data_IF_894824892505
#
_entry.id   IF_894824892505
#
_cell.length_a   1.000
_cell.length_b   1.000
_cell.length_c   1.000
_cell.angle_alpha   90.00
_cell.angle_beta   90.00
_cell.angle_gamma   90.00
#
_symmetry.space_group_name_H-M   'P 1'
#
loop_
_entity.id
_entity.type
_entity.pdbx_description
1 polymer ?
#
# COMPACT_ATOMS: atom_id res chain seq x y z
N UNK A 1 17.89 1.43 -58.71
CA UNK A 1 16.58 1.71 -59.20
C UNK A 1 15.77 1.33 -57.50
N UNK A 2 14.66 2.63 -57.44
CA UNK A 2 14.12 3.42 -57.61
C UNK A 2 13.40 4.25 -57.15
N UNK A 3 13.08 5.27 -56.68
CA UNK A 3 13.00 6.03 -55.35
C UNK A 3 10.98 5.53 -55.76
N UNK A 4 10.36 5.58 -54.37
CA UNK A 4 9.20 7.33 -54.28
C UNK A 4 8.46 6.94 -52.90
N UNK A 5 8.72 8.18 -52.04
CA UNK A 5 7.64 8.37 -51.18
C UNK A 5 6.70 8.91 -51.72
N UNK A 6 5.85 10.11 -51.83
CA UNK A 6 4.77 11.08 -51.33
C UNK A 6 4.73 11.44 -49.88
N UNK A 7 4.56 13.17 -50.27
CA UNK A 7 4.83 14.10 -48.76
C UNK A 7 3.23 14.49 -48.71
N UNK A 8 3.03 15.31 -47.63
CA UNK A 8 1.06 16.25 -47.93
C UNK A 8 1.60 17.50 -48.38
N UNK A 9 0.95 18.08 -48.44
CA UNK A 9 0.79 19.43 -48.18
C UNK A 9 -0.64 20.13 -47.55
N UNK A 10 -0.89 21.40 -47.62
CA UNK A 10 -2.00 22.14 -46.20
C UNK A 10 -3.38 22.61 -46.32
N UNK A 11 -3.82 23.62 -45.19
CA UNK A 11 -4.22 24.46 -45.50
C UNK A 11 -5.87 24.13 -44.05
N UNK A 12 -6.43 25.40 -43.54
CA UNK A 12 -5.84 26.60 -43.21
C UNK A 12 -6.91 27.70 -42.17
N UNK A 13 -6.67 28.15 -41.50
CA UNK A 13 -7.27 29.09 -40.51
C UNK A 13 -7.53 30.50 -41.48
N UNK A 14 -8.85 31.54 -41.38
CA UNK A 14 -9.60 31.19 -40.23
C UNK A 14 -10.84 32.25 -40.55
N UNK A 15 -11.68 33.23 -40.41
CA UNK A 15 -11.77 33.79 -38.80
C UNK A 15 -13.16 33.98 -38.44
N UNK A 16 -13.71 34.76 -37.55
CA UNK A 16 -15.20 34.65 -37.08
C UNK A 16 -15.89 35.57 -37.55
N UNK A 17 -17.23 35.63 -36.76
CA UNK A 17 -18.48 36.70 -37.17
C UNK A 17 -19.20 36.88 -35.46
N UNK A 18 -19.43 37.48 -34.41
CA UNK A 18 -20.36 38.69 -34.73
C UNK A 18 -21.21 38.95 -35.04
N UNK A 19 -22.58 39.35 -34.06
CA UNK A 19 -23.42 40.38 -34.08
C UNK A 19 -23.55 40.42 -32.62
N UNK A 20 -23.80 41.13 -31.82
CA UNK A 20 -24.40 42.84 -31.53
C UNK A 20 -25.78 42.19 -30.42
N UNK A 21 -26.96 42.78 -29.80
CA UNK A 21 -26.66 44.27 -29.21
C UNK A 21 -27.27 44.51 -28.16
N UNK A 22 -27.45 45.18 -27.16
CA UNK A 22 -26.73 46.58 -26.70
C UNK A 22 -26.53 46.90 -25.20
N UNK A 23 -26.06 47.77 -24.19
CA UNK A 23 -26.41 49.08 -24.04
C UNK A 23 -27.96 49.40 -23.37
N UNK A 24 -27.67 50.27 -22.56
CA UNK A 24 -27.13 51.63 -21.88
C UNK A 24 -27.01 51.62 -20.62
N UNK A 25 -26.11 52.28 -19.79
CA UNK A 25 -26.41 52.93 -18.67
C UNK A 25 -26.69 52.73 -17.07
N UNK A 26 -26.35 53.08 -16.11
CA UNK A 26 -25.69 54.14 -15.58
C UNK A 26 -25.71 55.12 -14.49
N UNK A 27 -25.22 55.41 -13.70
CA UNK A 27 -25.07 56.67 -12.80
C UNK A 27 -25.02 55.79 -11.36
N UNK A 28 -24.62 56.86 -10.43
CA UNK A 28 -23.70 56.38 -8.89
C UNK A 28 -25.22 56.54 -8.18
N UNK A 29 -24.24 55.75 -6.59
CA UNK A 29 -24.56 56.31 -5.56
C UNK A 29 -24.64 55.51 -4.23
N UNK A 30 -23.90 55.51 -3.05
CA UNK A 30 -23.25 54.68 -1.97
C UNK A 30 -24.11 54.81 -0.93
N UNK A 31 -24.67 53.97 -0.33
CA UNK A 31 -25.17 53.24 0.70
C UNK A 31 -24.43 52.11 1.72
N UNK A 32 -24.34 52.47 2.41
CA UNK A 32 -23.93 51.76 3.92
C UNK A 32 -25.35 50.82 4.31
N UNK A 33 -24.96 49.46 4.66
CA UNK A 33 -26.08 49.11 5.57
C UNK A 33 -25.27 47.78 5.96
N UNK A 34 -25.53 47.14 7.01
CA UNK A 34 -24.75 45.64 7.83
C UNK A 34 -25.29 45.17 8.13
N UNK A 35 -24.81 43.92 8.36
CA UNK A 35 -25.27 42.87 9.17
C UNK A 35 -26.68 41.49 7.64
N UNK A 36 -26.87 40.37 7.98
CA UNK A 36 -26.76 39.16 8.72
C UNK A 36 -26.48 37.83 7.84
N UNK A 37 -25.79 37.39 8.22
CA UNK A 37 -25.86 35.97 8.49
C UNK A 37 -25.63 34.66 7.40
N UNK A 38 -25.31 33.75 7.25
CA UNK A 38 -25.18 32.25 6.53
C UNK A 38 -24.52 32.29 5.20
N UNK A 39 -23.64 31.67 4.50
CA UNK A 39 -23.50 29.40 5.37
C UNK A 39 -22.37 29.19 4.45
N UNK A 40 -21.91 27.83 5.42
CA UNK A 40 -21.12 27.34 4.53
C UNK A 40 -19.24 26.90 5.41
N UNK A 41 -19.47 26.17 6.47
CA UNK A 41 -18.01 25.42 6.54
C UNK A 41 -17.44 24.66 5.51
N UNK A 42 -16.72 24.85 5.20
CA UNK A 42 -16.25 23.89 4.34
C UNK A 42 -15.45 22.45 5.23
N UNK A 43 -16.74 21.46 5.28
CA UNK A 43 -16.22 20.14 5.48
C UNK A 43 -15.71 19.36 5.06
N UNK A 44 -14.39 19.55 5.02
CA UNK A 44 -12.98 18.57 5.17
C UNK A 44 -13.24 17.33 6.36
N UNK A 45 -14.69 16.61 6.20
CA UNK A 45 -14.95 15.62 6.67
C UNK A 45 -13.84 14.64 7.18
N UNK A 46 -13.29 14.40 8.24
CA UNK A 46 -12.07 13.98 8.83
C UNK A 46 -12.71 12.03 8.68
N UNK A 47 -12.65 11.57 7.44
CA UNK A 47 -12.87 10.11 7.24
C UNK A 47 -12.56 9.04 7.71
N UNK A 48 -12.89 8.84 9.11
CA UNK A 48 -12.51 7.60 9.65
C UNK A 48 -12.48 6.53 8.66
N UNK A 49 -10.94 5.88 8.94
CA UNK A 49 -10.68 4.81 7.93
C UNK A 49 -11.31 3.51 8.28
N UNK A 50 -12.69 3.02 9.57
CA UNK A 50 -13.21 2.52 9.36
C UNK A 50 -14.80 2.74 9.26
N UNK A 51 -15.49 3.79 8.78
CA UNK A 51 -16.44 4.20 8.54
C UNK A 51 -17.04 3.12 7.84
N UNK A 52 -18.03 2.79 7.63
CA UNK A 52 -19.49 2.39 7.34
C UNK A 52 -19.39 2.51 5.36
N UNK A 53 -19.02 3.87 5.30
CA UNK A 53 -18.84 4.78 3.69
C UNK A 53 -17.85 3.50 2.98
N UNK A 54 -16.67 2.93 3.89
CA UNK A 54 -15.62 2.26 3.37
C UNK A 54 -16.04 0.78 2.95
N UNK A 55 -17.26 0.50 2.85
CA UNK A 55 -17.75 -0.97 2.81
C UNK A 55 -17.78 -1.37 1.17
N UNK A 56 -18.17 0.05 0.42
CA UNK A 56 -18.27 -0.74 -1.02
C UNK A 56 -16.43 -0.90 -1.70
N UNK A 57 -15.57 0.42 -0.79
CA UNK A 57 -14.34 -0.08 -1.13
C UNK A 57 -13.37 -1.42 -0.71
N UNK A 58 -13.92 -2.22 0.15
CA UNK A 58 -13.61 -3.04 0.89
C UNK A 58 -14.02 -4.23 -0.19
N UNK A 59 -15.53 -3.94 -0.64
CA UNK A 59 -15.90 -5.29 -1.50
C UNK A 59 -14.91 -5.06 -2.79
N UNK A 60 -14.24 -4.11 -3.20
CA UNK A 60 -13.65 -3.56 -4.19
C UNK A 60 -12.06 -4.20 -4.36
N UNK A 61 -11.54 -4.19 -3.14
CA UNK A 61 -9.87 -4.87 -3.11
C UNK A 61 -10.33 -6.14 -2.78
N UNK A 62 -11.68 -6.76 -2.11
CA UNK A 62 -11.48 -8.12 -1.93
C UNK A 62 -11.90 -8.77 -3.59
N UNK A 63 -12.07 -8.18 -4.63
CA UNK A 63 -12.12 -8.41 -6.07
C UNK A 63 -11.09 -8.50 -6.30
N UNK A 64 -10.23 -7.41 -6.00
CA UNK A 64 -8.57 -7.51 -6.36
C UNK A 64 -7.70 -8.27 -5.93
N UNK A 65 -8.01 -8.79 -4.31
CA UNK A 65 -6.93 -10.04 -4.17
C UNK A 65 -7.57 -11.12 -4.44
N UNK A 66 -9.42 -11.56 -4.67
CA UNK A 66 -9.71 -13.19 -5.75
C UNK A 66 -8.95 -12.86 -7.09
N UNK A 67 -8.96 -11.80 -7.58
CA UNK A 67 -7.72 -11.76 -8.75
C UNK A 67 -6.33 -12.14 -8.82
N UNK A 68 -5.94 -11.59 -7.75
CA UNK A 68 -4.49 -12.07 -7.16
C UNK A 68 -4.61 -13.77 -7.19
N UNK A 69 -5.13 -14.40 -6.39
CA UNK A 69 -5.36 -15.42 -6.04
C UNK A 69 -5.66 -16.20 -7.25
N UNK A 70 -6.21 -16.23 -7.71
CA UNK A 70 -6.80 -16.33 -9.68
C UNK A 70 -5.66 -16.43 -10.77
N UNK A 71 -4.40 -15.85 -10.18
CA UNK A 71 -2.94 -15.30 -10.94
C UNK A 71 -3.51 -14.28 -12.21
N UNK A 72 -4.57 -13.57 -12.02
CA UNK A 72 -4.47 -12.64 -12.38
C UNK A 72 -4.00 -11.03 -12.46
N UNK A 73 -3.14 -11.27 -11.99
CA UNK A 73 -2.44 -9.92 -11.06
C UNK A 73 -2.72 -8.30 -11.97
N UNK A 74 -2.44 -8.67 -13.52
CA UNK A 74 -2.78 -7.12 -14.19
C UNK A 74 -4.54 -6.88 -14.17
N UNK A 75 -5.45 -7.84 -14.04
CA UNK A 75 -6.85 -7.26 -13.39
C UNK A 75 -6.33 -6.79 -12.47
N UNK A 76 -5.71 -7.48 -11.32
CA UNK A 76 -6.22 -6.86 -9.84
C UNK A 76 -5.35 -5.34 -9.68
N UNK A 77 -3.91 -5.07 -10.18
CA UNK A 77 -3.39 -3.92 -10.39
C UNK A 77 -4.66 -3.00 -11.06
N UNK A 78 -5.31 -3.09 -12.46
CA UNK A 78 -5.95 -2.30 -12.76
C UNK A 78 -6.84 -1.61 -12.18
N UNK A 79 -7.59 -2.73 -11.21
CA UNK A 79 -8.74 -2.03 -10.13
C UNK A 79 -8.40 -1.45 -8.86
N UNK A 80 -7.06 -2.15 -8.10
CA UNK A 80 -6.33 -1.24 -7.53
C UNK A 80 -5.53 0.39 -7.63
N UNK A 81 -5.25 0.24 -8.62
CA UNK A 81 -5.06 1.79 -9.65
C UNK A 81 -6.07 2.63 -9.89
N UNK A 82 -7.40 2.32 -9.83
CA UNK A 82 -8.31 3.18 -10.10
C UNK A 82 -9.42 3.14 -8.56
N UNK A 83 -8.99 2.05 -7.71
CA UNK A 83 -9.26 2.44 -6.49
C UNK A 83 -8.52 3.66 -5.70
N UNK A 84 -7.34 3.73 -6.18
CA UNK A 84 -6.41 4.82 -5.37
C UNK A 84 -6.44 6.11 -5.79
N UNK A 85 -7.24 6.22 -6.84
CA UNK A 85 -7.05 7.40 -7.63
C UNK A 85 -8.75 7.76 -7.18
N UNK A 86 -9.83 6.84 -6.66
CA UNK A 86 -11.07 7.06 -6.37
C UNK A 86 -10.88 7.85 -4.54
N UNK A 87 -9.94 7.05 -4.49
CA UNK A 87 -10.55 7.13 -2.93
C UNK A 87 -8.81 7.07 -2.22
N UNK A 88 -7.78 8.61 -2.37
CA UNK A 88 -7.12 8.37 -1.91
C UNK A 88 -6.13 8.34 -0.22
N UNK A 89 -7.57 8.82 0.17
CA UNK A 89 -7.32 8.96 1.50
C UNK A 89 -7.86 7.51 1.98
N UNK A 90 -8.25 6.45 1.63
CA UNK A 90 -8.50 4.80 2.50
C UNK A 90 -7.28 4.56 2.55
N UNK A 91 -6.59 3.58 3.33
CA UNK A 91 -5.52 3.34 3.81
C UNK A 91 -5.66 1.24 2.97
N UNK A 92 -7.18 1.06 3.30
CA UNK A 92 -7.12 -0.23 2.60
C UNK A 92 -6.81 -0.34 1.03
N UNK A 93 -7.13 0.79 0.73
CA UNK A 93 -6.75 0.35 -1.40
C UNK A 93 -5.22 0.51 -1.40
N UNK A 94 -4.52 1.12 -0.65
CA UNK A 94 -3.03 1.16 -0.87
C UNK A 94 -2.64 -0.34 0.11
N UNK A 95 -3.15 -0.68 0.61
CA UNK A 95 -2.26 -1.73 1.79
C UNK A 95 -2.35 -2.81 0.55
N UNK A 96 -3.72 -3.04 -0.15
CA UNK A 96 -4.37 -4.21 -1.25
C UNK A 96 -3.29 -3.80 -2.68
N UNK A 97 -2.96 -2.56 -2.79
CA UNK A 97 -1.99 -1.77 -3.86
C UNK A 97 -0.47 -2.67 -3.50
N UNK A 98 0.07 -2.34 -2.48
CA UNK A 98 0.95 -2.97 -1.61
C UNK A 98 1.41 -4.58 -2.21
N UNK A 99 -0.15 -5.28 -1.27
CA UNK A 99 -0.14 -6.89 -1.54
C UNK A 99 0.16 -7.33 -3.22
N UNK A 100 -0.70 -6.69 -4.07
CA UNK A 100 -0.51 -6.74 -5.60
C UNK A 100 0.46 -6.38 -6.18
N UNK A 101 1.53 -5.54 -5.81
CA UNK A 101 2.96 -5.27 -6.10
C UNK A 101 4.12 -6.36 -5.60
N UNK A 102 3.91 -6.89 -4.16
CA UNK A 102 4.76 -7.80 -3.28
C UNK A 102 4.50 -9.31 -4.22
N UNK A 103 2.89 -9.44 -4.71
CA UNK A 103 3.09 -10.67 -5.87
C UNK A 103 3.07 -10.97 -6.80
N UNK A 104 3.28 -9.77 -7.56
CA UNK A 104 3.98 -9.49 -9.08
C UNK A 104 5.89 -9.41 -8.89
N UNK A 105 6.12 -8.81 -7.48
CA UNK A 105 7.44 -8.91 -7.44
C UNK A 105 8.17 -10.57 -7.28
N UNK A 106 7.24 -11.57 -6.43
CA UNK A 106 7.52 -13.08 -6.31
C UNK A 106 7.52 -14.12 -7.64
N UNK A 107 6.83 -13.26 -8.58
CA UNK A 107 7.36 -13.95 -9.62
C UNK A 107 7.62 -13.74 -10.74
N UNK A 108 8.64 -12.60 -10.55
CA UNK A 108 9.65 -11.96 -11.75
C UNK A 108 10.77 -12.16 -11.23
N UNK A 109 11.82 -13.11 -12.18
CA UNK A 109 13.08 -13.23 -12.39
C UNK A 109 14.10 -11.84 -12.83
N UNK A 110 13.59 -10.78 -13.51
CA UNK A 110 14.21 -9.93 -13.71
C UNK A 110 14.26 -8.82 -12.50
N UNK A 111 15.38 -8.34 -11.68
CA UNK A 111 15.52 -7.98 -10.43
C UNK A 111 15.91 -6.68 -10.92
N UNK A 112 15.89 -5.79 -12.08
CA UNK A 112 15.22 -4.66 -12.18
C UNK A 112 13.65 -4.73 -12.07
N UNK A 113 13.41 -4.95 -13.16
CA UNK A 113 11.16 -5.29 -12.65
C UNK A 113 10.42 -5.63 -11.29
N UNK A 114 11.80 -6.40 -11.02
CA UNK A 114 11.11 -6.81 -9.28
C UNK A 114 11.15 -5.57 -8.13
N UNK A 115 12.76 -5.11 -8.69
CA UNK A 115 13.17 -4.12 -7.48
C UNK A 115 11.87 -2.80 -7.48
N UNK A 116 11.48 -2.44 -9.02
CA UNK A 116 10.82 -1.40 -9.24
C UNK A 116 8.79 -1.80 -8.58
N UNK A 117 8.76 -3.20 -8.60
CA UNK A 117 6.97 -3.67 -7.79
C UNK A 117 8.15 -3.56 -6.45
N UNK A 118 8.66 -3.77 -5.91
CA UNK A 118 9.28 -3.65 -4.12
C UNK A 118 9.15 -2.07 -3.82
N UNK A 119 9.17 -1.81 -4.82
CA UNK A 119 9.54 -0.09 -4.64
C UNK A 119 7.63 0.57 -4.09
N UNK A 120 7.67 0.44 -5.56
CA UNK A 120 6.15 0.65 -5.56
C UNK A 120 5.46 0.14 -4.20
N UNK A 121 5.70 -1.22 -4.04
CA UNK A 121 5.18 -1.25 -2.61
C UNK A 121 5.39 -0.60 -1.33
N UNK A 122 6.61 -0.44 -1.48
CA UNK A 122 7.12 0.38 -0.34
C UNK A 122 6.17 1.73 0.02
N UNK A 123 5.93 2.76 -1.10
CA UNK A 123 5.48 3.31 -1.30
C UNK A 123 3.82 3.58 -1.13
N UNK A 124 3.53 2.47 -1.95
CA UNK A 124 1.71 2.02 -1.01
C UNK A 124 1.75 1.71 1.02
N UNK A 125 2.93 1.18 0.70
CA UNK A 125 2.90 0.34 2.30
C UNK A 125 2.66 1.95 3.19
N UNK A 126 3.50 2.46 2.89
CA UNK A 126 4.01 4.45 3.90
C UNK A 126 2.29 5.06 3.52
N UNK A 127 2.05 5.00 1.99
CA UNK A 127 0.67 5.85 2.38
C UNK A 127 -0.03 5.07 2.97
N UNK A 128 -0.85 3.69 3.49
CA UNK A 128 -1.25 3.04 4.27
C UNK A 128 -0.89 3.29 5.58
N UNK A 129 0.35 3.46 6.20
CA UNK A 129 0.63 3.62 7.18
C UNK A 129 0.46 5.11 7.50
N UNK A 130 0.95 5.95 6.63
CA UNK A 130 0.37 7.86 6.97
C UNK A 130 -1.16 8.15 7.11
N UNK A 131 -2.09 6.99 6.65
CA UNK A 131 -3.22 7.40 6.57
C UNK A 131 -3.82 6.63 7.67
N UNK A 132 -3.71 5.59 8.38
CA UNK A 132 -3.99 4.96 9.57
C UNK A 132 -2.65 4.68 10.77
N UNK A 133 -2.10 5.56 11.13
CA UNK A 133 -0.60 5.51 12.15
C UNK A 133 -0.81 4.36 13.09
N UNK A 134 -1.94 4.37 13.65
CA UNK A 134 -2.16 3.24 14.76
C UNK A 134 -2.80 1.71 14.19
N UNK A 135 -2.47 1.45 13.05
CA UNK A 135 -2.60 0.53 12.40
C UNK A 135 -1.38 -0.86 12.57
N UNK A 136 -0.88 -1.70 13.82
CA UNK A 136 -0.46 -2.86 13.50
C UNK A 136 -0.01 -3.37 12.55
N UNK A 137 -0.99 -3.88 11.66
CA UNK A 137 -1.17 -4.58 10.52
C UNK A 137 -0.13 -3.33 8.94
N UNK A 138 -0.72 -2.34 8.93
CA UNK A 138 0.25 -1.69 7.91
C UNK A 138 1.79 -1.40 8.58
N UNK A 139 2.13 -0.91 9.52
CA UNK A 139 3.11 -1.21 10.31
C UNK A 139 3.93 -2.38 10.21
N UNK A 140 3.42 -3.38 10.67
CA UNK A 140 4.35 -4.75 9.88
C UNK A 140 4.48 -5.33 8.80
N UNK A 141 3.23 -4.61 7.49
CA UNK A 141 3.60 -4.65 5.78
C UNK A 141 4.77 -3.78 5.48
N UNK A 142 4.64 -2.83 6.21
CA UNK A 142 6.08 -1.57 6.14
C UNK A 142 7.10 -2.07 6.35
N UNK A 143 7.23 -2.46 7.38
CA UNK A 143 8.93 -3.10 7.75
C UNK A 143 8.94 -4.17 6.88
N UNK A 144 8.14 -4.95 6.74
CA UNK A 144 8.04 -6.24 5.63
C UNK A 144 8.78 -5.83 4.63
N UNK A 145 8.16 -5.04 3.71
CA UNK A 145 8.25 -4.49 2.40
C UNK A 145 9.87 -3.94 2.53
N UNK A 146 10.07 -2.87 3.54
CA UNK A 146 10.94 -2.37 3.43
C UNK A 146 12.72 -3.63 3.60
N UNK A 147 12.30 -4.36 4.68
CA UNK A 147 13.18 -5.28 4.94
C UNK A 147 13.45 -6.36 3.38
N UNK A 148 12.72 -6.37 2.45
CA UNK A 148 12.30 -7.02 1.08
C UNK A 148 13.33 -6.15 0.79
N UNK A 149 13.20 -4.86 0.50
CA UNK A 149 14.13 -4.13 -0.55
C UNK A 149 15.19 -4.15 -0.01
N UNK A 150 15.39 -4.17 1.39
CA UNK A 150 16.67 -3.52 1.57
C UNK A 150 17.92 -4.68 1.17
N UNK A 151 18.99 -4.16 0.92
CA UNK A 151 20.31 -4.82 0.34
C UNK A 151 21.30 -4.23 1.05
N UNK A 152 21.32 -3.10 2.11
CA UNK A 152 22.39 -2.42 3.42
C UNK A 152 21.69 -2.39 4.47
N UNK A 153 22.54 -1.50 5.55
CA UNK A 153 22.43 -1.65 6.64
C UNK A 153 21.28 -0.42 6.74
N UNK A 154 21.76 0.72 6.10
CA UNK A 154 20.99 1.96 6.34
C UNK A 154 19.29 1.46 5.37
N UNK A 155 19.18 0.84 5.22
CA UNK A 155 17.64 -0.17 4.62
C UNK A 155 17.09 -0.68 5.60
N UNK A 156 17.99 -1.93 5.94
CA UNK A 156 17.54 -2.74 7.82
C UNK A 156 17.26 -1.83 8.69
N UNK A 157 17.78 -0.57 8.96
CA UNK A 157 17.97 0.11 9.88
C UNK A 157 16.54 1.10 9.88
N UNK A 158 16.10 1.25 8.22
CA UNK A 158 14.60 1.72 8.07
C UNK A 158 13.96 0.66 8.50
N UNK A 159 13.70 -0.56 7.96
CA UNK A 159 13.01 -1.50 8.40
C UNK A 159 12.44 -2.02 9.78
N UNK A 160 14.02 -1.74 10.32
CA UNK A 160 13.91 -1.90 12.08
C UNK A 160 13.40 -0.46 12.96
N UNK A 161 13.48 0.60 12.78
CA UNK A 161 12.75 1.37 13.24
C UNK A 161 11.33 2.03 13.20
N UNK A 162 11.10 1.36 11.56
CA UNK A 162 9.47 1.26 11.25
C UNK A 162 8.65 -0.05 12.61
N UNK A 163 9.43 -0.85 12.65
CA UNK A 163 9.45 -1.96 13.94
C UNK A 163 9.61 -1.13 15.30
N UNK A 164 9.79 -0.32 15.72
CA UNK A 164 10.07 -0.14 17.09
C UNK A 164 8.87 1.45 16.88
N UNK A 165 8.88 1.75 15.55
CA UNK A 165 7.40 2.84 15.96
C UNK A 165 6.00 1.76 15.76
N UNK A 166 5.80 0.91 15.38
CA UNK A 166 4.64 0.04 15.42
C UNK A 166 4.53 -0.89 16.82
N UNK A 167 5.93 -1.03 17.47
CA UNK A 167 5.52 -1.46 18.83
C UNK A 167 5.19 -0.56 19.85
N UNK A 168 5.62 0.89 19.71
CA UNK A 168 5.34 1.94 20.43
C UNK A 168 3.97 2.62 20.04
N UNK A 169 2.67 1.90 19.77
CA UNK A 169 1.24 2.34 19.27
C UNK A 169 0.63 2.28 20.68
N UNK A 170 0.21 2.80 21.61
CA UNK A 170 -0.29 2.44 22.93
C UNK A 170 -1.21 2.13 22.50
N UNK A 171 -2.65 2.28 21.49
CA UNK A 171 -4.02 1.68 21.88
C UNK A 171 -4.11 1.40 20.25
N UNK A 172 -3.48 0.28 19.62
CA UNK A 172 -3.52 -0.33 18.31
C UNK A 172 -4.88 -0.75 17.94
N UNK A 173 -4.89 -0.21 16.59
CA UNK A 173 -6.44 -0.92 16.28
C UNK A 173 -6.55 -2.21 16.13
N UNK A 174 -7.42 -3.03 16.34
CA UNK A 174 -7.95 -4.66 16.11
C UNK A 174 -7.79 -4.86 14.63
N UNK A 175 -6.95 -5.49 14.41
CA UNK A 175 -7.18 -6.30 12.73
C UNK A 175 -8.21 -6.67 12.70
N UNK A 176 -8.60 -7.53 13.47
CA UNK A 176 -9.99 -7.84 12.57
C UNK A 176 -10.56 -7.02 11.41
N UNK A 177 -10.92 -5.35 12.21
CA UNK A 177 -11.35 -4.10 11.71
C UNK A 177 -10.29 -3.80 10.80
N UNK A 178 -9.30 -4.20 10.51
CA UNK A 178 -8.88 -4.49 9.40
C UNK A 178 -8.39 -5.26 8.06
N UNK A 179 -8.77 -6.32 8.63
CA UNK A 179 -9.60 -7.65 7.51
C UNK A 179 -10.56 -6.92 6.48
N UNK A 180 -10.93 -7.58 4.84
CA UNK A 180 -11.92 -7.36 3.97
C UNK A 180 -12.75 -8.05 4.50
N UNK A 181 -12.37 -9.34 4.97
CA UNK A 181 -13.97 -9.87 5.09
C UNK A 181 -13.62 -10.51 6.48
N UNK A 182 -14.71 -10.47 7.95
CA UNK A 182 -14.85 -11.04 9.20
C UNK A 182 -14.48 -12.90 9.68
N UNK A 183 -14.10 -13.07 10.36
CA UNK A 183 -13.40 -14.19 10.04
C UNK A 183 -14.58 -14.99 10.27
N UNK A 184 -14.25 -16.57 9.80
CA UNK A 184 -15.77 -17.73 10.08
C UNK A 184 -15.35 -17.61 11.65
N UNK A 185 -17.03 -18.14 12.16
CA UNK A 185 -17.10 -17.81 13.50
C UNK A 185 -16.59 -18.93 14.45
N UNK A 186 -16.25 -20.07 14.12
CA UNK A 186 -15.43 -21.05 14.50
C UNK A 186 -14.15 -20.27 14.92
N UNK A 187 -13.89 -20.49 16.58
CA UNK A 187 -12.92 -20.23 17.57
C UNK A 187 -11.95 -18.63 17.48
N UNK A 188 -12.92 -18.21 17.01
CA UNK A 188 -12.23 -16.26 16.76
C UNK A 188 -11.35 -15.57 18.50
N UNK A 189 -10.02 -15.91 17.98
CA UNK A 189 -9.37 -15.35 19.41
C UNK A 189 -9.78 -14.10 19.66
N UNK A 190 -9.44 -13.82 21.19
CA UNK A 190 -9.60 -12.08 21.42
C UNK A 190 -8.97 -11.17 21.00
N UNK A 191 -9.60 -10.08 21.17
CA UNK A 191 -9.06 -8.88 20.37
C UNK A 191 -6.94 -8.70 20.86
N UNK A 192 -7.14 -8.79 22.34
CA UNK A 192 -6.03 -8.55 22.95
C UNK A 192 -4.72 -9.72 22.22
N UNK A 193 -5.58 -11.11 21.96
CA UNK A 193 -4.43 -12.00 21.18
C UNK A 193 -4.20 -11.95 20.05
N UNK A 194 -4.97 -11.23 19.32
CA UNK A 194 -4.70 -10.33 17.49
C UNK A 194 -3.96 -9.72 17.56
N UNK A 195 -3.95 -8.82 18.45
CA UNK A 195 -2.26 -7.81 19.07
C UNK A 195 -1.56 -8.07 19.11
N UNK A 196 -1.82 -9.06 20.14
CA UNK A 196 -0.46 -10.15 21.00
C UNK A 196 0.61 -10.98 19.79
N UNK A 197 -0.48 -11.60 18.82
CA UNK A 197 -0.05 -12.23 17.57
C UNK A 197 0.73 -11.06 16.90
N UNK A 198 0.07 -10.03 16.54
CA UNK A 198 0.96 -9.15 15.54
C UNK A 198 2.01 -8.07 15.80
N UNK A 199 1.96 -7.74 17.13
CA UNK A 199 2.92 -7.63 18.32
C UNK A 199 4.76 -8.56 18.07
N UNK A 200 4.18 -9.68 18.26
CA UNK A 200 5.09 -10.82 18.09
C UNK A 200 5.52 -11.10 16.30
N UNK A 201 4.64 -11.03 15.62
CA UNK A 201 5.30 -10.65 14.09
C UNK A 201 6.18 -9.81 13.49
N UNK A 202 5.60 -8.63 14.58
CA UNK A 202 6.47 -7.25 14.06
C UNK A 202 8.11 -7.70 15.02
N UNK A 203 7.54 -7.95 16.24
CA UNK A 203 9.46 -8.13 16.72
C UNK A 203 10.42 -9.42 16.07
N UNK A 204 9.92 -10.08 15.45
CA UNK A 204 10.39 -11.39 14.05
C UNK A 204 10.85 -10.55 13.64
N UNK A 205 10.45 -9.56 12.65
CA UNK A 205 10.71 -8.77 11.31
C UNK A 205 11.94 -7.59 11.90
N UNK A 206 11.68 -6.92 13.54
CA UNK A 206 12.57 -6.56 13.95
C UNK A 206 14.00 -7.15 14.23
N UNK A 207 13.89 -8.57 14.66
CA UNK A 207 14.94 -9.31 14.82
C UNK A 207 15.43 -10.26 13.45
N UNK A 208 15.14 -10.23 12.81
CA UNK A 208 15.23 -10.31 11.37
C UNK A 208 16.56 -9.13 10.34
N UNK A 209 15.82 -8.17 10.90
CA UNK A 209 16.42 -6.50 10.14
C UNK A 209 18.07 -7.00 10.99
N UNK A 210 18.00 -6.73 12.31
CA UNK A 210 19.21 -6.96 13.53
C UNK A 210 20.01 -7.69 12.64
N UNK A 211 19.77 -9.55 13.18
CA UNK A 211 20.45 -10.55 12.27
C UNK A 211 21.08 -9.99 10.48
N UNK A 212 20.22 -9.42 9.60
CA UNK A 212 20.47 -8.84 8.27
C UNK A 212 22.02 -7.76 8.61
N UNK A 213 21.82 -6.77 9.23
CA UNK A 213 22.43 -5.41 9.99
C UNK A 213 24.06 -6.29 10.12
N UNK A 214 24.21 -7.29 11.29
CA UNK A 214 25.05 -7.40 11.64
C UNK A 214 26.10 -8.64 10.97
N UNK A 215 25.51 -8.83 10.38
CA UNK A 215 26.21 -10.64 9.11
C UNK A 215 26.64 -9.31 8.20
N UNK A 216 25.68 -8.19 8.02
CA UNK A 216 26.20 -7.74 6.81
C UNK A 216 27.98 -7.19 7.30
N UNK A 217 27.92 -6.40 8.06
CA UNK A 217 28.89 -5.92 9.25
C UNK A 217 30.30 -7.56 9.22
N UNK A 218 30.12 -8.22 9.62
CA UNK A 218 30.83 -9.50 9.61
C UNK A 218 31.45 -9.74 8.15
N UNK A 219 30.76 -9.91 7.15
CA UNK A 219 31.28 -9.88 5.76
C UNK A 219 32.08 -8.70 5.22
N UNK A 220 31.84 -7.67 5.86
CA UNK A 220 32.96 -6.32 5.60
C UNK A 220 33.82 -6.39 6.22
N UNK A 221 34.14 -6.83 7.71
CA UNK A 221 35.49 -7.20 8.40
C UNK A 221 36.20 -8.66 8.38
N UNK A 222 35.35 -9.14 7.76
CA UNK A 222 36.15 -10.49 7.58
C UNK A 222 36.33 -11.31 6.56
N UNK A 223 36.20 -10.88 5.20
CA UNK A 223 36.08 -10.57 3.59
C UNK A 223 35.64 -12.50 3.33
N UNK A 224 35.20 -13.07 4.24
CA UNK A 224 34.65 -14.74 4.23
C UNK A 224 33.65 -14.68 3.13
N UNK A 225 33.78 -14.46 1.56
CA UNK A 225 32.39 -14.52 0.31
C UNK A 225 31.55 -16.08 0.48
N UNK A 226 31.34 -16.87 1.59
CA UNK A 226 31.04 -18.11 1.28
C UNK A 226 28.74 -18.26 2.21
N UNK A 227 28.48 -17.53 3.02
CA UNK A 227 27.39 -18.16 3.46
C UNK A 227 26.07 -17.65 2.95
N UNK A 228 26.50 -16.13 2.25
CA UNK A 228 25.36 -15.11 2.01
C UNK A 228 23.85 -15.77 1.18
N UNK A 229 24.55 -16.60 0.26
CA UNK A 229 23.24 -17.26 -0.83
C UNK A 229 22.10 -18.66 0.35
N UNK A 230 22.99 -19.25 0.68
CA UNK A 230 22.23 -19.94 1.85
C UNK A 230 21.17 -19.44 2.60
N UNK A 231 21.77 -18.75 3.23
CA UNK A 231 20.83 -18.19 3.95
C UNK A 231 19.12 -17.57 3.53
N UNK A 232 19.33 -17.32 3.05
CA UNK A 232 18.37 -16.99 2.03
C UNK A 232 16.76 -18.26 1.72
N UNK A 233 17.80 -19.26 1.35
CA UNK A 233 17.70 -20.40 0.98
C UNK A 233 17.02 -21.24 2.12
N UNK A 234 17.54 -21.45 3.01
CA UNK A 234 17.33 -22.09 4.36
C UNK A 234 16.17 -21.40 4.64
N UNK A 235 15.82 -20.10 4.89
CA UNK A 235 14.93 -19.47 5.41
C UNK A 235 13.25 -20.03 4.85
N UNK A 236 13.19 -19.74 3.54
CA UNK A 236 12.44 -20.64 2.35
C UNK A 236 11.78 -22.27 2.98
N UNK A 237 12.79 -22.93 3.25
CA UNK A 237 12.65 -24.10 3.41
C UNK A 237 12.32 -24.58 5.18
N UNK A 238 12.32 -23.50 6.09
CA UNK A 238 12.26 -23.68 7.54
C UNK A 238 10.77 -23.75 7.52
N UNK A 239 9.81 -22.06 7.06
CA UNK A 239 8.72 -21.50 6.91
C UNK A 239 7.89 -22.61 6.62
N UNK A 240 8.04 -23.44 5.37
CA UNK A 240 7.28 -24.79 5.26
C UNK A 240 7.19 -25.76 5.85
N UNK A 241 7.90 -25.90 7.56
CA UNK A 241 7.97 -26.54 8.12
C UNK A 241 6.88 -26.04 9.31
N UNK A 242 6.91 -24.45 9.76
CA UNK A 242 6.15 -23.72 10.13
C UNK A 242 4.19 -23.57 9.45
N UNK A 243 4.37 -23.65 8.65
CA UNK A 243 2.90 -23.78 7.61
C UNK A 243 2.34 -25.54 8.38
N UNK A 244 3.02 -26.50 8.93
CA UNK A 244 2.11 -27.25 8.74
C UNK A 244 1.90 -28.01 10.01
N UNK A 245 2.23 -27.05 11.03
CA UNK A 245 1.72 -26.86 12.49
C UNK A 245 0.48 -25.81 12.91
N UNK A 246 0.23 -24.82 11.71
CA UNK A 246 -0.93 -24.22 11.35
C UNK A 246 -1.91 -24.95 10.43
N UNK A 247 -2.15 -25.83 10.70
CA UNK A 247 -2.72 -26.87 9.51
C UNK A 247 -4.44 -26.99 9.74
N UNK A 248 -4.58 -26.52 11.14
CA UNK A 248 -5.73 -26.85 12.02
C UNK A 248 -6.82 -25.63 11.76
N UNK A 249 -6.68 -24.72 10.89
CA UNK A 249 -7.68 -23.08 10.56
C UNK A 249 -7.64 -23.36 8.94
N UNK A 250 -8.48 -24.00 8.30
CA UNK A 250 -8.46 -23.94 7.00
C UNK A 250 -9.97 -23.14 6.67
N UNK A 251 -9.60 -21.82 5.51
CA UNK A 251 -10.04 -20.64 5.44
C UNK A 251 -10.01 -19.27 6.73
N UNK A 252 -10.34 -18.75 6.12
CA UNK A 252 -9.72 -16.99 6.45
C UNK A 252 -8.97 -16.64 7.04
N UNK A 253 -7.62 -17.20 6.73
CA UNK A 253 -5.92 -15.90 7.42
C UNK A 253 -5.10 -15.99 5.73
N UNK A 254 -5.95 -15.53 4.77
CA UNK A 254 -4.71 -15.16 3.42
C UNK A 254 -4.45 -14.12 3.59
N UNK A 255 -4.15 -12.93 4.46
CA UNK A 255 -3.93 -12.09 4.65
C UNK A 255 -2.11 -11.86 5.52
N UNK A 256 -2.53 -13.10 6.54
CA UNK A 256 -1.29 -13.54 7.39
C UNK A 256 -1.02 -14.59 7.10
N UNK A 257 -1.11 -14.63 6.06
CA UNK A 257 0.03 -16.61 5.22
C UNK A 257 0.83 -15.45 4.41
N UNK A 258 0.98 -14.00 3.97
CA UNK A 258 1.63 -13.24 3.52
C UNK A 258 3.13 -12.52 3.93
N UNK A 259 3.35 -12.70 5.92
CA UNK A 259 4.00 -12.46 6.26
C UNK A 259 5.95 -13.38 6.04
N UNK A 260 5.68 -14.39 5.72
CA UNK A 260 6.32 -15.55 6.11
C UNK A 260 6.44 -16.82 4.62
#
# INVERSE_FOLDING_TARGET
>A
MGRKKPNLPPRSKPPPTTEDRASVGGGASSSNVNLTDDDLPQEQSKIDPHSPANAPIKLECDRAINAIECGNHAKALRILKDLCLRHEDCPFTHRVQGYAHCQLASLIDDNVTKLRHLQNAVDSARRAVSLSPNSIEFSIFYATVLYQVSSDGNGYEEAERECERGLSIGNPIDPVREIVQPPSQSNVPTVEQRIANMLTALQIVMHKCRIAMHSRHEYRCTGKHRIAAVFRQSSTTQISNLQSTTSVFHSDVALLAVVF
#
